data_IF_183956004757
#
_entry.id   IF_183956004757
#
_cell.length_a   1.000
_cell.length_b   1.000
_cell.length_c   1.000
_cell.angle_alpha   90.00
_cell.angle_beta   90.00
_cell.angle_gamma   90.00
#
_symmetry.space_group_name_H-M   'P 1'
#
loop_
_entity.id
_entity.type
_entity.pdbx_description
1 polymer ?
#
# COMPACT_ATOMS: atom_id res chain seq x y z
N UNK A 1 8.52 7.45 34.06
CA UNK A 1 8.45 7.44 32.58
C UNK A 1 7.29 6.58 31.84
N UNK A 2 6.06 7.15 31.72
CA UNK A 2 5.15 6.41 31.29
C UNK A 2 5.42 5.57 30.07
N UNK A 3 4.66 4.17 30.10
CA UNK A 3 5.00 3.25 28.91
C UNK A 3 4.19 3.70 27.83
N UNK A 4 4.83 3.40 26.94
CA UNK A 4 4.12 3.72 25.71
C UNK A 4 3.55 2.46 25.30
N UNK A 5 2.12 2.46 25.20
CA UNK A 5 1.48 1.47 24.99
C UNK A 5 1.41 1.39 23.17
N UNK A 6 1.46 0.75 22.52
CA UNK A 6 1.62 0.02 20.95
C UNK A 6 0.60 -0.52 20.08
N UNK A 7 -0.83 -0.46 21.08
CA UNK A 7 -1.88 -1.52 20.97
C UNK A 7 -2.63 -0.78 19.66
N UNK A 8 -2.95 0.57 19.31
CA UNK A 8 -3.13 1.15 18.59
C UNK A 8 -2.37 0.96 16.62
N UNK A 9 -0.99 0.84 16.93
CA UNK A 9 -0.10 0.57 15.91
C UNK A 9 0.00 -0.92 15.71
N UNK A 10 0.21 -1.62 16.52
CA UNK A 10 0.28 -2.96 16.25
C UNK A 10 -1.85 -3.37 15.92
N UNK A 11 -2.71 -3.46 16.28
CA UNK A 11 -4.00 -3.10 16.13
C UNK A 11 -4.46 -2.86 14.41
N UNK A 12 -4.13 -1.45 14.02
CA UNK A 12 -3.90 -0.87 12.58
C UNK A 12 -3.00 -1.80 11.82
N UNK A 13 -1.88 -1.99 12.14
CA UNK A 13 -1.10 -2.99 11.10
C UNK A 13 -1.69 -4.52 10.34
N UNK A 14 -1.84 -4.76 12.15
CA UNK A 14 -3.09 -6.07 11.74
C UNK A 14 -4.11 -6.14 10.97
N UNK A 15 -5.35 -5.12 11.54
CA UNK A 15 -6.14 -5.32 10.39
C UNK A 15 -5.82 -4.80 8.73
N UNK A 16 -5.21 -4.08 8.52
CA UNK A 16 -4.32 -3.50 7.54
C UNK A 16 -4.19 -5.13 6.66
N UNK A 17 -3.54 -5.67 7.03
CA UNK A 17 -2.33 -6.75 6.87
C UNK A 17 -3.43 -7.78 6.57
N UNK A 18 -4.13 -8.20 7.77
CA UNK A 18 -5.50 -9.13 7.23
C UNK A 18 -6.19 -8.77 6.30
N UNK A 19 -6.76 -7.49 6.29
CA UNK A 19 -7.53 -7.17 5.19
C UNK A 19 -7.39 -7.23 3.61
N UNK A 20 -5.61 -6.71 3.53
CA UNK A 20 -4.67 -6.76 2.23
C UNK A 20 -5.05 -8.15 1.95
N UNK A 21 -4.53 -9.09 2.85
CA UNK A 21 -4.20 -10.57 2.20
C UNK A 21 -5.85 -11.29 2.04
N UNK A 22 -6.61 -10.58 2.95
CA UNK A 22 -7.71 -11.51 2.64
C UNK A 22 -8.36 -11.02 1.29
N UNK A 23 -8.42 -9.74 0.55
CA UNK A 23 -8.88 -9.50 -0.59
C UNK A 23 -7.96 -10.21 -1.51
N UNK A 24 -6.54 -10.31 -1.41
CA UNK A 24 -5.85 -10.87 -2.58
C UNK A 24 -6.03 -12.05 -3.10
N UNK A 25 -6.47 -12.67 -1.93
CA UNK A 25 -6.53 -14.48 -2.01
C UNK A 25 -8.04 -14.60 -2.48
N UNK A 26 -9.23 -13.54 -2.00
CA UNK A 26 -10.35 -13.90 -3.22
C UNK A 26 -10.53 -13.42 -4.04
N UNK A 27 -9.41 -12.37 -4.56
CA UNK A 27 -8.76 -12.23 -6.38
C UNK A 27 -8.47 -13.01 -6.63
N UNK A 28 -7.44 -13.90 -6.44
CA UNK A 28 -6.58 -15.01 -7.03
C UNK A 28 -7.37 -16.18 -7.18
N UNK A 29 -8.76 -16.43 -6.25
CA UNK A 29 -9.80 -17.51 -6.38
C UNK A 29 -10.88 -16.93 -7.14
N UNK A 30 -11.05 -15.43 -7.77
CA UNK A 30 -12.66 -15.21 -8.48
C UNK A 30 -11.80 -14.68 -9.87
N UNK A 31 -10.86 -14.34 -9.92
CA UNK A 31 -10.21 -13.61 -11.03
C UNK A 31 -9.06 -14.60 -12.11
N UNK A 32 -9.27 -14.89 -13.36
CA UNK A 32 -8.19 -15.53 -13.78
C UNK A 32 -6.85 -14.48 -13.22
N UNK A 33 -5.63 -15.30 -13.51
CA UNK A 33 -3.89 -14.13 -13.26
C UNK A 33 -4.12 -13.68 -15.04
N UNK A 34 -3.36 -12.68 -14.76
CA UNK A 34 -3.32 -11.79 -15.94
C UNK A 34 -4.40 -11.26 -16.47
N UNK A 35 -5.50 -11.23 -15.72
CA UNK A 35 -6.42 -10.30 -16.40
C UNK A 35 -6.35 -8.88 -16.65
N UNK A 36 -7.30 -8.18 -17.39
CA UNK A 36 -6.56 -6.72 -17.60
C UNK A 36 -8.04 -5.97 -17.41
N UNK A 37 -8.09 -4.75 -17.68
CA UNK A 37 -8.76 -4.02 -17.77
C UNK A 37 -9.90 -3.92 -19.08
N UNK A 38 -9.42 -5.52 -20.01
CA UNK A 38 -10.11 -5.60 -21.25
C UNK A 38 -11.38 -7.30 -21.01
N UNK A 39 -12.36 -7.12 -21.12
CA UNK A 39 -13.08 -8.24 -21.16
C UNK A 39 -12.61 -9.38 -21.96
N UNK A 40 -12.40 -10.62 -21.45
CA UNK A 40 -13.87 -10.70 -20.97
C UNK A 40 -13.08 -11.08 -18.79
N UNK A 41 -11.94 -11.22 -18.27
CA UNK A 41 -11.56 -11.50 -17.62
C UNK A 41 -11.68 -11.05 -16.58
N UNK A 42 -12.02 -9.64 -16.22
CA UNK A 42 -12.55 -8.85 -15.40
C UNK A 42 -13.88 -8.50 -14.58
N UNK A 43 -13.55 -7.81 -13.92
CA UNK A 43 -15.37 -7.47 -13.22
C UNK A 43 -15.80 -6.53 -13.07
N UNK A 44 -16.65 -5.93 -13.93
CA UNK A 44 -17.11 -4.58 -13.77
C UNK A 44 -17.54 -4.04 -12.62
N UNK A 45 -16.70 -3.14 -11.87
CA UNK A 45 -17.63 -2.63 -10.61
C UNK A 45 -18.93 -1.25 -10.67
N UNK A 46 -17.91 -0.57 -11.82
CA UNK A 46 -18.49 1.26 -12.22
C UNK A 46 -18.43 0.74 -13.96
N UNK A 47 -18.83 0.84 -14.47
CA UNK A 47 -18.49 0.76 -16.59
C UNK A 47 -17.66 1.68 -16.42
N UNK A 48 -16.82 2.19 -17.33
CA UNK A 48 -15.57 3.01 -17.75
C UNK A 48 -15.22 3.48 -16.66
N UNK A 49 -15.33 3.26 -15.17
CA UNK A 49 -14.23 3.78 -14.75
C UNK A 49 -13.41 2.83 -13.77
N UNK A 50 -14.33 1.77 -12.61
CA UNK A 50 -13.55 0.88 -11.59
C UNK A 50 -14.03 -0.54 -12.17
N UNK A 51 -12.89 -1.10 -11.80
CA UNK A 51 -12.52 -2.86 -12.60
C UNK A 51 -11.99 -3.22 -11.26
N UNK A 52 -12.54 -4.53 -11.21
CA UNK A 52 -11.27 -5.50 -10.51
C UNK A 52 -10.83 -6.61 -11.29
N UNK A 53 -9.45 -6.32 -11.27
CA UNK A 53 -8.50 -7.17 -12.10
C UNK A 53 -7.51 -8.31 -11.30
N UNK A 54 -6.47 -9.26 -12.18
CA UNK A 54 -5.78 -9.40 -11.30
C UNK A 54 -4.66 -9.78 -11.85
N UNK A 55 -3.75 -8.95 -11.60
CA UNK A 55 -2.73 -8.38 -12.56
C UNK A 55 -1.32 -8.67 -11.44
N UNK A 56 -0.17 -9.39 -11.63
CA UNK A 56 0.91 -10.26 -10.92
C UNK A 56 2.06 -8.43 -11.53
N UNK A 57 2.34 -7.65 -10.42
CA UNK A 57 3.39 -6.85 -10.46
C UNK A 57 4.52 -7.35 -9.87
N UNK A 58 5.49 -7.12 -10.52
CA UNK A 58 7.00 -7.07 -10.32
C UNK A 58 7.95 -6.41 -9.88
N UNK A 59 7.40 -4.70 -10.26
CA UNK A 59 8.06 -4.01 -9.88
C UNK A 59 6.87 -2.99 -8.57
N UNK A 60 7.82 -1.84 -8.22
CA UNK A 60 6.85 -1.18 -7.54
C UNK A 60 5.86 -0.28 -8.31
N UNK A 61 5.32 1.19 -7.92
CA UNK A 61 4.55 1.61 -8.18
C UNK A 61 4.94 1.82 -9.71
N UNK A 62 3.60 1.50 -10.72
CA UNK A 62 3.82 1.85 -11.97
C UNK A 62 4.39 0.81 -12.57
N UNK A 63 4.66 -0.01 -12.13
CA UNK A 63 5.54 -0.96 -12.61
C UNK A 63 6.82 -0.98 -12.51
N UNK A 64 7.18 0.23 -12.17
CA UNK A 64 8.74 0.78 -12.15
C UNK A 64 9.87 -0.80 -11.21
N UNK A 65 11.05 -0.47 -11.85
CA UNK A 65 12.12 -1.74 -11.24
C UNK A 65 11.49 -3.36 -10.91
N UNK A 66 10.56 -3.62 -12.41
CA UNK A 66 10.18 -5.21 -12.42
C UNK A 66 11.25 -5.95 -12.54
N UNK A 67 12.39 -5.91 -13.04
CA UNK A 67 13.74 -6.35 -13.10
C UNK A 67 14.49 -6.47 -11.73
N UNK A 68 14.15 -5.83 -10.35
CA UNK A 68 14.74 -5.80 -9.39
C UNK A 68 13.90 -6.12 -8.39
N UNK A 69 12.86 -7.04 -8.27
CA UNK A 69 11.76 -7.39 -7.88
C UNK A 69 12.37 -7.95 -6.10
N UNK A 70 13.94 -8.64 -6.49
CA UNK A 70 14.44 -8.97 -5.35
C UNK A 70 14.64 -7.52 -4.28
N UNK A 71 15.32 -6.60 -4.42
CA UNK A 71 16.24 -5.60 -4.66
C UNK A 71 14.54 -4.51 -3.16
N UNK A 72 13.08 -4.68 -4.22
CA UNK A 72 12.17 -3.92 -3.28
C UNK A 72 11.44 -4.99 -2.65
N UNK A 73 12.06 -6.42 -2.47
CA UNK A 73 11.87 -7.17 -1.06
C UNK A 73 12.48 -6.87 0.20
N UNK A 74 13.99 -6.44 -0.28
CA UNK A 74 15.02 -6.43 0.55
C UNK A 74 15.10 -5.07 1.32
N UNK A 75 14.17 -3.63 0.41
CA UNK A 75 14.16 -2.46 0.92
C UNK A 75 12.82 -2.39 1.34
N UNK A 76 12.34 -2.95 1.88
CA UNK A 76 10.48 -3.57 2.43
C UNK A 76 10.99 -3.90 3.59
N UNK A 77 12.23 -4.74 4.45
CA UNK A 77 12.61 -5.42 5.14
C UNK A 77 13.64 -4.50 6.14
N UNK A 78 14.18 -4.10 4.90
CA UNK A 78 14.87 -2.55 5.60
C UNK A 78 14.09 -1.51 6.06
N UNK A 79 12.93 -0.82 5.59
CA UNK A 79 11.96 -0.34 5.98
C UNK A 79 11.47 -0.65 6.95
N UNK A 80 11.14 -1.99 7.19
CA UNK A 80 10.46 -2.63 8.61
C UNK A 80 11.24 -2.40 10.29
N UNK A 81 12.66 -2.70 9.47
CA UNK A 81 13.61 -2.94 10.35
C UNK A 81 14.53 -0.79 11.17
N UNK A 82 13.83 -0.34 10.06
CA UNK A 82 14.04 0.97 10.17
C UNK A 82 13.52 1.45 11.06
N UNK A 83 12.28 1.24 10.54
CA UNK A 83 10.70 1.32 11.86
C UNK A 83 10.80 1.01 13.41
N UNK A 84 11.56 -0.50 12.68
CA UNK A 84 11.79 -1.14 14.39
C UNK A 84 12.05 -0.16 15.17
N UNK A 85 14.41 0.04 15.00
CA UNK A 85 15.21 -0.03 15.58
C UNK A 85 14.92 1.82 15.79
N UNK A 86 13.82 2.31 15.04
CA UNK A 86 14.30 4.27 14.97
C UNK A 86 12.89 4.66 15.87
N UNK A 87 11.82 3.54 15.93
CA UNK A 87 10.61 3.96 16.56
C UNK A 87 10.79 5.00 17.92
N UNK A 88 11.39 4.61 18.91
CA UNK A 88 11.67 5.86 19.40
C UNK A 88 11.65 7.41 19.23
N UNK A 89 12.16 7.62 18.23
CA UNK A 89 12.07 9.32 17.38
C UNK A 89 10.80 8.89 16.95
N UNK A 90 10.33 8.08 15.94
CA UNK A 90 8.81 8.66 15.28
C UNK A 90 7.82 8.72 16.25
N UNK A 91 7.88 9.61 17.06
CA UNK A 91 6.91 9.39 18.10
C UNK A 91 5.58 9.24 18.31
N UNK A 92 5.48 7.94 18.38
CA UNK A 92 5.08 6.57 18.61
C UNK A 92 3.97 6.60 19.85
N UNK A 93 4.97 8.13 20.81
CA UNK A 93 3.98 8.29 22.27
C UNK A 93 2.67 8.76 21.54
N UNK A 94 2.50 9.53 20.70
CA UNK A 94 1.68 9.97 19.76
C UNK A 94 0.52 9.14 19.41
N UNK A 95 -0.99 8.54 19.59
CA UNK A 95 -1.56 7.74 19.69
C UNK A 95 -2.05 8.18 17.28
N UNK A 96 -2.16 9.22 17.42
CA UNK A 96 -2.63 9.14 15.83
C UNK A 96 -1.15 8.92 14.71
N UNK A 97 -0.18 9.41 14.91
CA UNK A 97 0.96 8.87 14.63
C UNK A 97 1.09 7.38 14.61
N UNK A 98 0.59 6.21 15.81
CA UNK A 98 0.09 4.69 15.66
C UNK A 98 -0.41 4.83 14.85
N UNK A 99 -1.65 5.27 14.12
CA UNK A 99 -2.66 4.97 13.24
C UNK A 99 -1.86 5.10 11.68
N UNK A 100 -0.52 5.93 11.62
CA UNK A 100 -0.20 6.37 10.49
C UNK A 100 0.83 5.16 10.20
N UNK A 101 1.70 5.00 11.34
CA UNK A 101 2.52 3.99 10.87
C UNK A 101 2.27 2.24 10.82
N UNK A 102 0.87 2.22 11.66
CA UNK A 102 0.14 0.71 11.71
C UNK A 102 -0.33 0.68 10.04
N UNK A 103 -0.77 2.09 9.73
CA UNK A 103 -1.06 1.73 8.05
C UNK A 103 0.14 1.40 7.18
N UNK A 104 1.68 2.18 7.25
CA UNK A 104 2.60 1.72 6.65
C UNK A 104 3.10 0.35 6.90
N UNK A 105 3.26 -0.26 7.67
CA UNK A 105 3.45 -1.53 8.65
C UNK A 105 2.41 -2.05 8.09
N UNK A 106 1.47 -2.48 8.01
CA UNK A 106 0.42 -3.50 7.32
C UNK A 106 0.34 -3.44 6.32
N UNK A 107 1.22 -2.02 5.33
CA UNK A 107 0.90 -2.09 4.10
C UNK A 107 2.04 -2.79 3.42
N UNK A 108 3.52 -2.28 3.68
CA UNK A 108 4.45 -3.29 3.68
C UNK A 108 4.72 -4.64 4.02
N UNK A 109 4.16 -4.98 4.97
CA UNK A 109 4.15 -6.30 5.39
C UNK A 109 3.21 -6.78 4.41
N UNK A 110 1.56 -6.57 3.97
CA UNK A 110 0.67 -7.46 2.68
C UNK A 110 1.92 -7.61 1.44
N UNK A 111 2.40 -5.89 1.07
CA UNK A 111 3.06 -6.44 -0.35
C UNK A 111 4.33 -7.23 -0.18
N UNK A 112 5.06 -7.61 0.99
CA UNK A 112 6.01 -8.04 1.03
C UNK A 112 5.83 -9.59 1.33
N UNK A 113 4.68 -10.14 1.98
CA UNK A 113 4.39 -11.60 1.90
C UNK A 113 3.79 -11.64 0.39
N UNK A 114 3.48 -10.88 -0.77
CA UNK A 114 3.18 -11.33 -1.86
C UNK A 114 4.67 -11.87 -2.66
N UNK A 115 5.31 -11.14 -2.45
CA UNK A 115 6.63 -10.92 -2.81
C UNK A 115 7.67 -12.41 -2.68
N UNK A 116 7.49 -12.59 -1.28
CA UNK A 116 7.94 -13.78 -0.73
C UNK A 116 7.30 -14.94 -1.55
N UNK A 117 5.81 -15.08 -1.32
CA UNK A 117 5.15 -16.54 -1.25
C UNK A 117 4.52 -16.55 -2.71
N UNK A 118 4.16 -15.40 -3.84
CA UNK A 118 4.11 -15.64 -5.03
C UNK A 118 4.85 -15.14 -5.67
N UNK A 119 6.04 -14.59 -5.52
CA UNK A 119 7.20 -13.89 -6.30
C UNK A 119 6.09 -12.31 -7.11
N UNK A 120 5.30 -11.92 -6.49
CA UNK A 120 5.32 -10.96 -7.12
C UNK A 120 3.91 -10.22 -6.83
N UNK A 121 3.52 -8.91 -6.14
CA UNK A 121 2.31 -8.26 -5.56
C UNK A 121 1.24 -8.33 -6.53
N UNK A 122 -0.02 -8.81 -5.78
CA UNK A 122 -0.98 -9.05 -6.44
C UNK A 122 -1.94 -7.64 -6.26
N UNK A 123 -2.28 -7.21 -7.69
CA UNK A 123 -2.66 -6.01 -8.09
C UNK A 123 -4.59 -6.19 -8.42
N UNK A 124 -5.17 -5.79 -8.14
CA UNK A 124 -6.52 -5.70 -8.01
C UNK A 124 -7.78 -4.69 -8.50
N UNK A 125 -7.17 -3.33 -8.03
CA UNK A 125 -7.91 -2.26 -7.89
C UNK A 125 -7.61 -1.46 -9.12
N UNK A 126 -8.22 -1.48 -10.22
CA UNK A 126 -8.05 -0.73 -11.63
C UNK A 126 -9.12 0.08 -11.70
N UNK A 127 -8.53 1.61 -11.82
CA UNK A 127 -9.69 2.83 -11.88
C UNK A 127 -8.59 3.59 -13.60
N UNK A 128 -9.99 4.00 -14.06
CA UNK A 128 -9.78 4.53 -15.40
C UNK A 128 -10.25 6.34 -14.62
N UNK A 129 -9.51 6.91 -15.12
CA UNK A 129 -10.12 8.97 -14.88
C UNK A 129 -10.72 9.26 -15.82
N UNK A 130 -11.73 9.78 -15.65
CA UNK A 130 -12.49 10.77 -17.24
C UNK A 130 -11.52 11.89 -17.36
N UNK A 131 -10.24 12.14 -17.43
CA UNK A 131 -9.08 12.81 -17.94
C UNK A 131 -7.89 12.13 -18.24
N UNK A 132 -7.10 12.77 -19.10
CA UNK A 132 -5.98 12.08 -19.19
C UNK A 132 -4.79 13.29 -19.21
N UNK A 133 -3.62 12.93 -18.78
CA UNK A 133 -2.66 13.38 -18.39
C UNK A 133 -1.23 13.41 -19.77
N UNK A 134 -1.16 13.75 -20.50
CA UNK A 134 -0.06 13.24 -21.41
C UNK A 134 0.75 12.97 -21.41
N UNK A 135 1.79 13.27 -20.25
CA UNK A 135 2.94 12.81 -20.13
C UNK A 135 2.74 11.92 -18.48
N UNK A 136 2.14 11.37 -18.17
CA UNK A 136 1.57 10.85 -16.55
C UNK A 136 0.15 9.57 -16.86
N UNK A 137 -0.07 9.99 -17.45
CA UNK A 137 -1.79 9.25 -17.56
C UNK A 137 -1.88 9.56 -18.70
N UNK A 138 -1.41 9.17 -20.09
CA UNK A 138 -2.03 8.99 -21.40
C UNK A 138 -3.37 8.70 -21.61
N UNK A 139 -3.61 7.75 -21.32
CA UNK A 139 -4.81 7.08 -21.79
C UNK A 139 -5.94 7.05 -20.40
N UNK A 140 -5.81 8.02 -18.83
CA UNK A 140 -6.66 8.21 -18.01
C UNK A 140 -6.32 6.68 -17.03
N UNK A 141 -5.93 5.61 -17.88
CA UNK A 141 -5.65 4.45 -16.48
C UNK A 141 -4.57 4.83 -15.69
N UNK A 142 -5.27 4.60 -14.23
CA UNK A 142 -4.10 4.70 -13.27
C UNK A 142 -3.80 2.99 -13.03
N UNK A 143 -2.38 3.27 -12.51
CA UNK A 143 -1.54 2.20 -12.13
C UNK A 143 -2.71 0.89 -11.01
N UNK A 144 -2.97 -0.28 -11.34
CA UNK A 144 -3.56 -1.17 -10.82
C UNK A 144 -2.85 -0.88 -9.20
N UNK A 145 -3.60 -1.35 -8.49
CA UNK A 145 -2.79 -1.18 -7.01
C UNK A 145 -3.93 -2.18 -6.06
N UNK A 146 -3.54 -2.26 -4.77
CA UNK A 146 -4.28 -2.92 -3.43
C UNK A 146 -4.46 -2.13 -2.76
N UNK A 147 -4.96 -2.86 -1.49
CA UNK A 147 -5.29 -2.13 -0.38
C UNK A 147 -3.96 -1.80 0.28
N UNK A 148 -2.89 -2.77 0.53
CA UNK A 148 -1.59 -2.59 0.91
C UNK A 148 -0.95 -1.34 0.26
N UNK A 149 -1.09 -0.86 -0.79
CA UNK A 149 -0.86 0.54 -1.24
C UNK A 149 -1.56 1.60 -1.58
N UNK A 150 -3.00 1.37 -0.92
CA UNK A 150 -3.78 2.32 -0.36
C UNK A 150 -3.24 2.92 0.88
N UNK A 151 -3.04 1.53 1.97
CA UNK A 151 -2.62 2.08 3.14
C UNK A 151 -1.44 2.84 3.40
N UNK A 152 -0.42 2.47 2.77
CA UNK A 152 1.24 3.15 2.48
C UNK A 152 0.70 4.78 1.95
N UNK A 153 0.35 5.06 1.30
CA UNK A 153 -0.16 6.26 0.83
C UNK A 153 -0.60 7.28 1.48
N UNK A 154 -2.18 6.94 2.62
CA UNK A 154 -2.69 6.96 3.23
C UNK A 154 -1.89 7.42 4.29
N UNK A 155 -1.34 6.01 5.19
CA UNK A 155 -0.25 6.71 6.12
C UNK A 155 0.62 7.44 5.91
N UNK A 156 1.39 7.54 4.82
CA UNK A 156 2.54 8.33 4.63
C UNK A 156 1.66 9.95 4.23
N UNK A 157 1.13 10.17 3.68
CA UNK A 157 0.58 11.40 3.55
C UNK A 157 -0.14 11.76 5.43
N UNK A 158 -0.65 11.04 5.84
CA UNK A 158 -0.98 11.44 7.38
C UNK A 158 -0.08 11.29 8.40
N UNK A 159 0.75 10.74 8.14
CA UNK A 159 2.10 11.23 8.56
C UNK A 159 2.58 12.63 8.31
N UNK A 160 2.88 13.12 7.10
CA UNK A 160 3.54 13.81 6.58
C UNK A 160 2.60 15.48 7.65
N UNK A 161 0.94 15.22 7.67
CA UNK A 161 -0.11 16.17 8.27
C UNK A 161 0.22 16.22 8.93
N UNK A 162 0.80 14.85 10.13
CA UNK A 162 0.71 15.23 11.21
C UNK A 162 2.10 15.97 11.92
N UNK A 163 2.97 15.82 11.02
CA UNK A 163 4.86 15.67 11.42
C UNK A 163 4.67 17.38 11.10
N UNK A 164 3.96 18.04 9.87
CA UNK A 164 4.00 19.68 9.62
C UNK A 164 2.85 20.41 10.94
N UNK A 165 2.03 19.56 10.90
CA UNK A 165 1.20 20.04 12.67
C UNK A 165 1.84 20.24 13.64
N UNK A 166 2.46 19.29 13.77
CA UNK A 166 3.73 19.23 15.04
C UNK A 166 4.80 20.51 15.06
N UNK A 167 5.54 20.86 14.08
CA UNK A 167 6.15 21.41 13.90
C UNK A 167 6.04 23.09 13.54
N UNK A 168 4.82 23.64 13.14
CA UNK A 168 3.89 24.65 13.40
C UNK A 168 3.72 25.24 15.07
N UNK A 169 3.23 23.90 15.96
CA UNK A 169 3.03 24.33 17.45
C UNK A 169 4.59 24.52 17.80
N UNK A 170 5.80 24.23 17.24
CA UNK A 170 7.14 24.62 18.52
C UNK A 170 7.14 26.08 18.11
N UNK A 171 6.77 26.53 16.72
CA UNK A 171 7.46 27.83 16.36
C UNK A 171 6.93 29.19 17.03
N UNK A 172 5.87 28.76 17.90
CA UNK A 172 4.69 29.73 18.86
C UNK A 172 4.69 28.96 19.86
#
# INVERSE_FOLDING_TARGET
>A
MSKILYFRLFGIAGFTLVFDQITKVLIQYSIPFESSYFPPDRVTVVEDFFYLVHIGNKGAAWGMFSEYSGILTLLSFAVLLFIYFFRKHLELHNGSVQVAFGLLIGGILGNLIDRIRVGHVIDFIDVHLPFTLPYILPSGRWPAFNIADSAIVIGMLFYLFLSLSFTNKKIH
#
